data_IF_228997796983
#
_entry.id   IF_228997796983
#
_cell.length_a   1.000
_cell.length_b   1.000
_cell.length_c   1.000
_cell.angle_alpha   90.00
_cell.angle_beta   90.00
_cell.angle_gamma   90.00
#
_symmetry.space_group_name_H-M   'P 1'
#
loop_
_entity.id
_entity.type
_entity.pdbx_description
1 polymer ?
#
# COMPACT_ATOMS: atom_id res chain seq x y z
N UNK A 1 -70.76 6.20 9.07
CA UNK A 1 -70.20 5.17 9.75
C UNK A 1 -69.04 4.20 9.10
N UNK A 2 -68.47 3.81 9.07
CA UNK A 2 -66.94 2.85 8.37
C UNK A 2 -66.43 4.11 7.32
N UNK A 3 -64.99 4.35 7.55
CA UNK A 3 -64.18 4.31 6.77
C UNK A 3 -62.83 5.60 6.95
N UNK A 4 -61.76 5.23 8.32
CA UNK A 4 -60.81 5.75 8.52
C UNK A 4 -60.20 5.08 9.15
N UNK A 5 -59.52 4.07 8.48
CA UNK A 5 -58.43 3.80 9.24
C UNK A 5 -57.67 3.02 8.00
N UNK A 6 -56.29 3.44 7.25
CA UNK A 6 -55.48 2.07 7.18
C UNK A 6 -54.78 3.53 5.91
N UNK A 7 -53.79 4.53 7.04
CA UNK A 7 -52.64 5.10 6.03
C UNK A 7 -51.63 5.39 7.01
N UNK A 8 -51.43 4.70 8.73
CA UNK A 8 -50.57 4.31 9.21
C UNK A 8 -49.32 3.58 8.70
N UNK A 9 -50.08 2.63 8.57
CA UNK A 9 -49.36 1.50 8.42
C UNK A 9 -48.12 1.50 6.97
N UNK A 10 -47.66 1.96 6.13
CA UNK A 10 -47.03 2.17 4.85
C UNK A 10 -45.58 3.06 5.31
N UNK A 11 -45.63 4.01 6.31
CA UNK A 11 -44.07 4.87 6.21
C UNK A 11 -42.78 4.28 7.68
N UNK A 12 -44.01 2.94 8.06
CA UNK A 12 -42.45 2.44 8.97
C UNK A 12 -41.56 1.31 8.38
N UNK A 13 -41.85 0.85 7.23
CA UNK A 13 -41.30 -0.05 6.21
C UNK A 13 -40.27 0.02 5.38
N UNK A 14 -39.70 1.11 5.20
CA UNK A 14 -38.68 1.28 4.28
C UNK A 14 -37.31 2.04 5.17
N UNK A 15 -37.32 2.39 6.38
CA UNK A 15 -36.03 2.76 6.99
C UNK A 15 -35.53 1.73 7.99
N UNK A 16 -36.21 0.25 7.83
CA UNK A 16 -35.67 -0.42 8.28
C UNK A 16 -34.60 -1.59 7.46
N UNK A 17 -34.58 -0.88 6.18
CA UNK A 17 -33.83 -1.74 5.24
C UNK A 17 -32.32 -1.63 5.35
N UNK A 18 -32.03 -0.40 5.75
CA UNK A 18 -30.47 0.24 5.46
C UNK A 18 -29.30 -0.39 6.77
N UNK A 19 -30.07 -0.61 8.02
CA UNK A 19 -29.29 -0.70 9.02
C UNK A 19 -29.23 -2.31 9.37
N UNK A 20 -29.74 -3.34 8.48
CA UNK A 20 -29.86 -4.84 8.89
C UNK A 20 -28.56 -5.29 7.98
N UNK A 21 -28.47 -5.03 7.22
CA UNK A 21 -27.16 -5.27 6.28
C UNK A 21 -25.55 -5.28 6.47
N UNK A 22 -25.28 -4.44 7.48
CA UNK A 22 -24.13 -4.31 7.59
C UNK A 22 -23.51 -5.25 8.99
N UNK A 23 -24.55 -5.62 9.47
CA UNK A 23 -24.23 -6.67 10.91
C UNK A 23 -23.97 -7.92 10.80
N UNK A 24 -24.11 -8.49 9.53
CA UNK A 24 -24.24 -10.13 8.97
C UNK A 24 -22.96 -10.34 8.37
N UNK A 25 -22.45 -9.11 7.58
CA UNK A 25 -21.10 -9.22 6.89
C UNK A 25 -20.19 -9.38 7.92
N UNK A 26 -19.96 -8.84 9.28
CA UNK A 26 -19.05 -9.48 9.96
C UNK A 26 -18.89 -10.57 10.46
N UNK A 27 -19.67 -11.29 10.69
CA UNK A 27 -20.11 -12.88 11.21
C UNK A 27 -19.80 -13.53 10.47
N UNK A 28 -20.01 -13.91 9.11
CA UNK A 28 -19.89 -14.74 8.17
C UNK A 28 -18.77 -14.86 7.76
N UNK A 29 -17.81 -13.61 7.51
CA UNK A 29 -16.12 -13.41 7.06
C UNK A 29 -15.50 -14.73 8.53
N UNK A 30 -15.56 -14.18 9.46
CA UNK A 30 -14.90 -14.98 10.58
C UNK A 30 -15.19 -16.76 10.79
N UNK A 31 -16.19 -16.74 9.95
CA UNK A 31 -16.73 -18.61 10.15
C UNK A 31 -16.39 -18.89 9.42
N UNK A 32 -15.96 -18.64 7.97
CA UNK A 32 -15.37 -18.60 6.81
C UNK A 32 -13.70 -19.43 6.86
N UNK A 33 -12.95 -18.24 7.22
CA UNK A 33 -11.68 -18.42 7.68
C UNK A 33 -11.48 -19.46 8.50
N UNK A 34 -12.37 -20.46 9.53
CA UNK A 34 -12.15 -21.40 10.51
C UNK A 34 -11.94 -22.85 9.15
N UNK A 35 -12.34 -22.99 8.04
CA UNK A 35 -12.51 -23.89 7.45
C UNK A 35 -11.91 -24.37 6.23
N UNK A 36 -11.50 -23.36 5.96
CA UNK A 36 -10.16 -23.55 4.65
C UNK A 36 -8.71 -23.75 4.77
N UNK A 37 -8.65 -24.74 5.03
CA UNK A 37 -7.04 -25.72 4.88
C UNK A 37 -7.08 -24.96 3.62
N UNK A 38 -5.44 -24.42 3.35
CA UNK A 38 -5.03 -23.47 2.22
C UNK A 38 -4.77 -24.62 1.24
N UNK A 39 -5.46 -24.34 0.13
CA UNK A 39 -5.06 -24.76 -0.90
C UNK A 39 -3.52 -25.24 -1.31
N UNK A 40 -2.90 -26.01 -1.84
CA UNK A 40 -1.35 -26.62 -2.48
C UNK A 40 -1.33 -25.66 -3.77
N UNK A 41 -1.41 -24.40 -3.64
CA UNK A 41 -1.03 -23.29 -4.60
C UNK A 41 0.20 -23.17 -4.35
N UNK A 42 0.69 -23.34 -6.03
CA UNK A 42 2.29 -23.16 -5.86
C UNK A 42 2.50 -21.16 -5.93
N UNK A 43 3.84 -21.18 -5.00
CA UNK A 43 3.92 -19.74 -4.49
C UNK A 43 4.17 -18.66 -5.48
N UNK A 44 3.92 -17.39 -5.40
CA UNK A 44 4.49 -16.43 -5.67
C UNK A 44 4.21 -15.20 -5.09
N UNK A 45 5.27 -13.89 -5.32
CA UNK A 45 5.05 -13.03 -4.73
C UNK A 45 4.88 -11.70 -4.90
N UNK A 46 5.15 -11.04 -3.24
CA UNK A 46 5.11 -9.54 -3.41
C UNK A 46 3.69 -9.15 -1.54
N UNK A 47 4.77 -9.08 -1.07
CA UNK A 47 4.01 -8.74 -0.09
C UNK A 47 2.52 -8.21 0.57
N UNK A 48 2.57 -6.91 -0.41
CA UNK A 48 1.35 -6.22 -0.69
C UNK A 48 0.73 -6.81 -1.24
N UNK A 49 0.45 -7.70 -2.30
CA UNK A 49 -0.27 -8.77 -3.08
C UNK A 49 -0.74 -9.53 -2.18
N UNK A 50 0.06 -10.15 -1.50
CA UNK A 50 -0.43 -11.49 -0.85
C UNK A 50 -1.46 -11.15 0.29
N UNK A 51 -1.10 -9.28 0.75
CA UNK A 51 -1.86 -8.83 1.84
C UNK A 51 -3.53 -9.09 1.12
N UNK A 52 -3.68 -8.25 -0.05
CA UNK A 52 -4.28 -7.89 -1.07
C UNK A 52 -5.37 -9.11 -1.33
N UNK A 53 -4.45 -10.29 -1.69
CA UNK A 53 -5.49 -11.93 -1.64
C UNK A 53 -5.94 -12.31 -0.60
N UNK A 54 -5.36 -12.07 0.17
CA UNK A 54 -6.08 -12.48 2.24
C UNK A 54 -7.30 -11.46 2.12
N UNK A 55 -7.35 -10.14 2.13
CA UNK A 55 -8.03 -9.14 1.64
C UNK A 55 -9.45 -9.58 0.91
N UNK A 56 -9.21 -9.74 -0.07
CA UNK A 56 -9.88 -10.23 -1.20
C UNK A 56 -10.65 -11.81 -0.89
N UNK A 57 -10.06 -12.71 -0.22
CA UNK A 57 -10.91 -13.88 0.08
C UNK A 57 -11.86 -13.43 1.34
N UNK A 58 -11.29 -13.19 2.06
CA UNK A 58 -12.51 -12.50 3.11
C UNK A 58 -13.30 -11.41 3.00
N UNK A 59 -13.24 -11.59 1.79
CA UNK A 59 -14.61 -10.33 0.96
C UNK A 59 -14.23 -9.09 1.26
N UNK A 60 -13.31 -8.45 1.73
CA UNK A 60 -12.73 -6.81 2.10
C UNK A 60 -12.61 -6.63 0.90
N UNK A 61 -13.78 -4.93 0.34
CA UNK A 61 -13.10 -4.62 -0.46
C UNK A 61 -12.66 -3.23 -0.28
N UNK A 62 -11.52 -2.66 -0.89
CA UNK A 62 -11.01 -1.13 -0.47
C UNK A 62 -12.10 -0.94 -1.64
N UNK A 63 -12.43 0.53 -1.19
CA UNK A 63 -12.79 1.95 -1.88
C UNK A 63 -12.07 2.78 -2.57
N UNK A 64 -10.37 2.49 -1.34
CA UNK A 64 -9.69 3.42 -2.12
C UNK A 64 -8.33 2.50 -1.97
N UNK A 65 -7.62 2.67 -2.90
CA UNK A 65 -6.15 2.41 -3.03
C UNK A 65 -5.27 3.65 -2.76
N UNK A 66 -4.15 3.61 -2.15
CA UNK A 66 -2.89 4.61 -1.81
C UNK A 66 -1.52 4.43 -2.04
N UNK A 67 -0.74 4.14 -2.99
CA UNK A 67 0.72 4.00 -2.98
C UNK A 67 1.45 4.59 -4.02
N UNK A 68 2.59 4.65 -3.07
CA UNK A 68 4.09 5.03 -3.78
C UNK A 68 4.73 4.29 -3.77
N UNK A 69 5.77 4.60 -5.06
CA UNK A 69 6.85 3.18 -5.77
C UNK A 69 5.91 1.83 -5.89
N UNK A 70 6.70 0.78 -5.75
CA UNK A 70 6.02 -0.22 -5.80
C UNK A 70 4.38 -0.33 -5.58
N UNK A 71 4.19 0.16 -4.35
CA UNK A 71 2.54 0.65 -3.83
C UNK A 71 2.13 1.17 -5.03
N UNK A 72 2.33 2.23 -5.78
CA UNK A 72 1.67 2.48 -6.69
C UNK A 72 0.92 1.69 -7.88
N UNK A 73 2.20 0.96 -8.13
CA UNK A 73 2.10 -0.60 -9.20
C UNK A 73 0.47 -1.07 -8.77
N UNK A 74 1.28 -1.86 -7.53
CA UNK A 74 0.02 -2.82 -6.96
C UNK A 74 -1.46 -2.16 -6.91
N UNK A 75 -1.36 -1.00 -6.67
CA UNK A 75 -2.92 -0.37 -6.15
C UNK A 75 -3.48 0.34 -7.92
N UNK A 76 -2.48 0.41 -8.65
CA UNK A 76 -3.24 0.71 -9.94
C UNK A 76 -3.47 -0.78 -10.92
N UNK A 77 -2.85 -1.70 -10.45
CA UNK A 77 -3.42 -2.63 -10.74
C UNK A 77 -4.61 -3.44 -10.14
N UNK A 78 -5.11 -3.03 -8.79
CA UNK A 78 -5.82 -3.29 -8.10
C UNK A 78 -7.22 -2.14 -8.60
N UNK A 79 -6.71 -1.04 -9.10
CA UNK A 79 -7.71 -0.12 -9.37
C UNK A 79 -8.11 -0.52 -10.56
N UNK A 80 -7.17 -0.67 -11.36
CA UNK A 80 -7.45 -0.95 -12.92
C UNK A 80 -8.10 -2.40 -13.76
N UNK A 81 -8.47 -3.26 -12.55
CA UNK A 81 -9.03 -4.18 -13.42
C UNK A 81 -10.31 -4.46 -12.18
N UNK A 82 -11.06 -5.05 -13.10
CA UNK A 82 -12.13 -5.76 -12.36
C UNK A 82 -11.99 -6.75 -11.13
N UNK A 83 -12.85 -7.22 -9.93
CA UNK A 83 -12.67 -7.46 -9.07
C UNK A 83 -11.76 -8.66 -9.26
N UNK A 84 -12.50 -9.93 -10.01
CA UNK A 84 -12.43 -11.39 -10.18
C UNK A 84 -10.63 -11.23 -11.10
N UNK A 85 -10.16 -10.86 -11.23
CA UNK A 85 -8.86 -10.50 -12.07
C UNK A 85 -7.60 -9.81 -11.62
N UNK A 86 -8.17 -8.86 -10.55
CA UNK A 86 -7.23 -7.83 -9.59
C UNK A 86 -5.79 -8.69 -8.83
N UNK A 87 -6.62 -10.06 -8.64
CA UNK A 87 -5.77 -11.15 -7.40
C UNK A 87 -4.50 -11.90 -9.09
N UNK A 88 -5.41 -11.94 -10.05
CA UNK A 88 -4.38 -12.84 -11.30
C UNK A 88 -3.42 -11.66 -11.85
N UNK A 89 -4.33 -10.79 -12.14
CA UNK A 89 -3.28 -9.69 -12.39
C UNK A 89 -1.79 -9.29 -11.76
N UNK A 90 -2.22 -8.70 -10.56
CA UNK A 90 -0.64 -8.68 -9.38
C UNK A 90 0.29 -10.11 -9.58
N UNK A 91 -0.59 -11.25 -9.63
CA UNK A 91 0.32 -12.38 -9.87
C UNK A 91 0.79 -12.13 -11.34
N UNK A 92 0.47 -12.45 -12.06
CA UNK A 92 1.02 -11.64 -13.79
C UNK A 92 2.01 -10.89 -13.44
N UNK A 93 1.87 -9.65 -13.12
CA UNK A 93 3.21 -8.74 -12.91
C UNK A 93 4.26 -9.47 -12.28
N UNK A 94 3.57 -9.34 -10.69
CA UNK A 94 5.02 -10.08 -10.28
C UNK A 94 5.73 -11.30 -10.53
N UNK A 95 5.04 -12.65 -11.48
CA UNK A 95 5.65 -13.58 -11.97
C UNK A 95 6.41 -13.07 -13.05
N UNK A 96 6.12 -11.59 -13.98
CA UNK A 96 6.71 -11.06 -14.99
C UNK A 96 8.49 -10.68 -14.24
N UNK A 97 7.93 -9.82 -13.52
CA UNK A 97 9.10 -9.43 -13.00
C UNK A 97 10.33 -10.08 -12.16
N UNK A 98 9.88 -11.42 -11.97
CA UNK A 98 10.67 -12.07 -11.29
C UNK A 98 11.36 -13.51 -11.75
N UNK A 99 10.88 -13.46 -13.36
CA UNK A 99 11.50 -14.29 -13.96
C UNK A 99 12.69 -14.10 -14.22
N UNK A 100 13.40 -14.99 -14.28
CA UNK A 100 15.12 -15.14 -14.50
C UNK A 100 15.54 -14.47 -16.48
N UNK A 101 16.31 -13.75 -16.10
CA UNK A 101 16.50 -12.96 -17.83
C UNK A 101 17.31 -13.82 -18.62
N UNK A 102 17.54 -14.73 -18.16
CA UNK A 102 18.07 -16.09 -19.07
C UNK A 102 17.41 -17.23 -19.32
N UNK A 103 15.80 -16.91 -18.90
CA UNK A 103 14.99 -17.92 -19.75
C UNK A 103 14.92 -19.43 -18.48
N UNK A 104 15.67 -19.63 -17.59
CA UNK A 104 15.83 -20.98 -17.01
C UNK A 104 16.17 -20.64 -15.92
N UNK A 105 15.09 -20.67 -14.66
CA UNK A 105 15.60 -20.70 -13.59
C UNK A 105 16.58 -21.73 -13.07
N UNK A 106 17.90 -21.10 -12.77
CA UNK A 106 19.40 -21.66 -12.11
C UNK A 106 19.03 -21.28 -10.27
N UNK A 107 18.30 -22.78 -10.22
CA UNK A 107 17.93 -23.28 -8.46
C UNK A 107 19.30 -23.17 -7.89
N UNK A 108 20.57 -22.48 -7.73
CA UNK A 108 21.85 -22.55 -7.79
C UNK A 108 21.77 -23.46 -5.92
N UNK A 109 20.54 -22.72 -5.30
CA UNK A 109 20.39 -23.82 -3.66
C UNK A 109 19.79 -24.61 -4.09
N UNK A 110 19.62 -25.82 -4.43
CA UNK A 110 19.13 -26.84 -4.90
C UNK A 110 21.05 -27.55 -5.13
N UNK A 111 21.28 -26.82 -5.86
CA UNK A 111 22.63 -27.55 -6.14
C UNK A 111 23.76 -27.56 -4.93
N UNK A 112 23.78 -26.27 -4.21
CA UNK A 112 24.40 -26.44 -2.81
C UNK A 112 23.50 -26.40 -1.55
N UNK A 113 23.54 -28.02 -1.28
CA UNK A 113 23.13 -28.59 -0.36
C UNK A 113 22.60 -27.12 1.00
N UNK A 114 21.57 -26.17 0.89
CA UNK A 114 20.85 -25.83 1.60
C UNK A 114 20.69 -25.08 3.15
N UNK A 115 22.25 -24.43 3.18
CA UNK A 115 22.20 -23.93 4.54
C UNK A 115 22.24 -22.64 3.60
N UNK A 116 22.15 -21.55 4.93
CA UNK A 116 22.04 -20.38 5.25
C UNK A 116 22.78 -19.51 4.21
N UNK A 117 24.51 -19.59 4.29
CA UNK A 117 25.14 -19.04 3.36
C UNK A 117 25.08 -19.33 1.62
N UNK A 118 24.23 -20.27 0.79
CA UNK A 118 23.76 -21.11 0.14
C UNK A 118 22.61 -20.02 -0.33
N UNK A 119 21.99 -19.98 0.58
CA UNK A 119 20.80 -18.44 0.37
C UNK A 119 21.06 -17.15 0.05
N UNK A 120 21.93 -16.75 1.01
CA UNK A 120 22.43 -15.50 0.28
C UNK A 120 23.83 -15.37 -0.57
N UNK A 121 24.20 -16.43 -1.09
CA UNK A 121 24.70 -16.44 -2.30
C UNK A 121 23.82 -16.13 -3.42
N UNK A 122 22.56 -17.11 -3.52
CA UNK A 122 21.92 -16.98 -4.68
C UNK A 122 21.33 -15.56 -4.71
N UNK A 123 20.84 -15.10 -3.35
CA UNK A 123 20.38 -13.67 -3.03
C UNK A 123 21.26 -12.56 -3.42
N UNK A 124 22.26 -12.50 -3.21
CA UNK A 124 23.64 -11.85 -4.02
C UNK A 124 23.67 -11.99 -5.41
N UNK A 125 23.83 -13.10 -5.81
CA UNK A 125 23.97 -13.39 -7.32
C UNK A 125 22.56 -12.90 -8.68
N UNK A 126 21.64 -13.45 -7.62
CA UNK A 126 20.13 -12.77 -8.36
C UNK A 126 20.15 -11.08 -8.72
N UNK A 127 20.64 -10.28 -7.39
CA UNK A 127 20.83 -9.03 -7.60
C UNK A 127 21.87 -8.27 -8.37
N UNK A 128 22.83 -9.15 -8.00
CA UNK A 128 24.27 -9.03 -9.48
C UNK A 128 22.98 -8.56 -10.87
N UNK A 129 22.81 -10.18 -10.84
CA UNK A 129 22.12 -10.34 -12.16
C UNK A 129 21.00 -9.15 -12.68
N UNK A 130 20.02 -8.88 -11.64
CA UNK A 130 19.57 -7.78 -12.00
C UNK A 130 20.03 -6.03 -12.39
N UNK A 131 20.88 -6.61 -11.37
CA UNK A 131 21.66 -4.59 -11.88
C UNK A 131 22.68 -4.78 -13.10
N UNK A 132 23.35 -5.82 -13.85
CA UNK A 132 23.91 -6.10 -14.87
C UNK A 132 22.77 -6.01 -16.04
N UNK A 133 21.78 -7.23 -15.90
CA UNK A 133 20.81 -7.57 -17.02
C UNK A 133 19.51 -6.83 -17.15
N UNK A 134 18.98 -6.11 -16.26
CA UNK A 134 17.77 -5.28 -15.71
C UNK A 134 16.62 -6.64 -15.32
N UNK A 135 15.46 -6.26 -15.21
CA UNK A 135 14.57 -6.76 -14.62
C UNK A 135 13.31 -7.14 -15.61
N UNK A 136 13.37 -8.37 -16.10
CA UNK A 136 12.10 -8.49 -17.14
C UNK A 136 11.00 -7.84 -16.71
N UNK A 137 10.35 -7.14 -18.04
CA UNK A 137 8.98 -6.37 -17.77
C UNK A 137 8.92 -5.18 -17.41
N UNK A 138 10.42 -4.42 -16.76
CA UNK A 138 10.45 -3.36 -15.52
C UNK A 138 11.30 -2.53 -16.02
N UNK A 139 12.55 -3.30 -16.22
CA UNK A 139 13.91 -2.06 -16.74
C UNK A 139 15.17 -2.58 -17.22
N UNK A 140 15.78 -2.25 -18.64
CA UNK A 140 17.14 -2.56 -18.53
C UNK A 140 18.26 -1.91 -18.36
N UNK A 141 19.22 -1.73 -18.59
CA UNK A 141 20.47 -0.90 -18.37
C UNK A 141 20.67 -0.16 -19.91
N UNK A 142 21.07 0.69 -19.24
CA UNK A 142 21.08 2.18 -20.46
C UNK A 142 22.46 1.87 -21.24
N UNK A 143 22.56 1.06 -22.81
CA UNK A 143 23.73 1.67 -23.84
C UNK A 143 23.56 2.09 -24.18
N UNK A 144 24.50 3.47 -24.72
CA UNK A 144 25.62 3.44 -23.76
C UNK A 144 25.02 3.76 -22.23
N UNK A 145 26.37 3.57 -21.33
CA UNK A 145 26.18 4.13 -19.88
C UNK A 145 25.78 5.50 -19.89
N UNK A 146 25.30 5.52 -18.48
CA UNK A 146 25.03 6.93 -18.15
C UNK A 146 25.84 7.97 -18.48
N UNK A 147 27.03 7.85 -17.77
CA UNK A 147 28.22 8.96 -18.04
C UNK A 147 28.74 8.78 -19.56
N UNK A 148 27.98 7.91 -20.59
CA UNK A 148 28.70 8.35 -21.65
C UNK A 148 27.34 9.32 -22.36
N UNK A 149 26.01 9.37 -21.91
CA UNK A 149 25.23 10.58 -22.55
C UNK A 149 25.16 11.57 -22.57
N UNK A 150 24.70 12.80 -23.56
CA UNK A 150 24.82 13.48 -23.75
C UNK A 150 24.01 14.60 -21.98
N UNK A 151 24.48 15.64 -21.87
CA UNK A 151 24.41 16.11 -20.41
C UNK A 151 22.81 17.10 -20.77
N UNK A 152 22.35 16.73 -19.88
CA UNK A 152 20.43 17.66 -19.91
C UNK A 152 19.84 16.58 -20.39
N UNK A 153 19.67 15.63 -20.63
CA UNK A 153 19.15 14.31 -21.15
C UNK A 153 18.54 13.70 -20.12
N UNK A 154 17.76 13.39 -20.15
CA UNK A 154 16.93 11.55 -19.08
C UNK A 154 17.75 10.56 -18.83
N UNK A 155 18.36 10.06 -20.09
CA UNK A 155 19.33 8.93 -19.96
C UNK A 155 20.99 9.44 -19.52
N UNK A 156 21.31 10.81 -19.16
CA UNK A 156 21.99 10.62 -18.43
C UNK A 156 22.03 11.39 -16.71
N UNK A 157 20.86 10.84 -17.10
CA UNK A 157 20.36 10.99 -15.35
C UNK A 157 19.83 10.12 -14.70
N UNK A 158 20.12 8.82 -15.49
CA UNK A 158 19.68 7.63 -14.96
C UNK A 158 20.08 6.28 -15.56
N UNK A 159 20.18 4.96 -14.65
CA UNK A 159 21.34 4.12 -14.87
C UNK A 159 20.07 2.73 -15.72
N UNK A 160 18.68 3.08 -15.82
CA UNK A 160 18.25 2.31 -16.41
C UNK A 160 17.23 2.66 -17.11
N UNK A 161 16.58 1.95 -18.19
CA UNK A 161 15.23 2.49 -19.34
C UNK A 161 14.05 1.43 -18.31
N UNK A 162 13.00 2.36 -18.44
CA UNK A 162 11.83 1.63 -17.58
C UNK A 162 10.54 1.68 -18.68
N UNK A 163 10.49 1.79 -20.24
CA UNK A 163 10.33 1.97 -21.37
C UNK A 163 9.15 0.76 -21.31
N UNK A 164 10.01 -0.57 -20.79
CA UNK A 164 9.07 -2.34 -20.32
C UNK A 164 8.34 -2.38 -19.44
N UNK A 165 8.54 -1.65 -18.54
CA UNK A 165 7.26 -0.96 -17.50
C UNK A 165 6.58 -0.51 -17.99
N UNK A 166 6.10 0.76 -18.90
CA UNK A 166 4.99 1.12 -19.42
C UNK A 166 4.42 0.36 -20.13
N UNK A 167 5.20 -0.45 -21.10
CA UNK A 167 4.34 -1.09 -21.60
C UNK A 167 4.01 -2.59 -20.98
N UNK A 168 4.04 -3.03 -19.88
CA UNK A 168 3.40 -3.95 -19.20
C UNK A 168 2.18 -3.13 -17.97
N UNK A 169 2.11 -2.22 -17.90
CA UNK A 169 1.35 -1.47 -16.68
C UNK A 169 0.15 -0.98 -18.41
N UNK A 170 0.54 -0.30 -19.26
CA UNK A 170 -0.42 -0.27 -20.38
C UNK A 170 -1.30 -1.93 -20.63
N UNK A 171 -0.46 -3.24 -20.31
CA UNK A 171 -1.44 -4.38 -20.74
C UNK A 171 -1.94 -4.93 -19.60
N UNK A 172 -1.63 -4.82 -18.29
CA UNK A 172 -1.99 -5.03 -17.02
C UNK A 172 -3.09 -3.93 -16.36
N UNK A 173 -3.25 -2.97 -16.96
CA UNK A 173 -4.30 -1.65 -16.13
C UNK A 173 -5.00 -1.39 -17.23
N UNK A 174 -6.33 -1.35 -17.13
CA UNK A 174 -7.28 -0.75 -17.48
C UNK A 174 -7.48 0.82 -17.26
N UNK A 175 -7.07 1.54 -17.53
CA UNK A 175 -6.51 3.46 -17.08
C UNK A 175 -8.21 3.68 -17.48
N UNK A 176 -8.87 3.52 -18.34
CA UNK A 176 -10.11 4.17 -18.37
C UNK A 176 -11.24 3.57 -17.74
N UNK A 177 -10.99 2.21 -17.17
CA UNK A 177 -11.79 1.81 -15.82
C UNK A 177 -11.00 2.43 -14.54
N UNK A 178 -9.92 3.10 -14.33
CA UNK A 178 -9.94 4.45 -13.13
C UNK A 178 -10.39 5.20 -13.53
N UNK A 179 -10.52 5.95 -14.47
CA UNK A 179 -10.99 7.33 -15.00
C UNK A 179 -12.85 7.16 -14.98
N UNK A 180 -13.36 6.05 -15.17
CA UNK A 180 -14.70 6.10 -15.72
C UNK A 180 -15.30 6.34 -14.05
N UNK A 181 -16.57 7.34 -14.26
CA UNK A 181 -17.08 7.89 -13.85
C UNK A 181 -18.50 6.59 -12.94
N UNK A 182 -18.21 6.39 -11.49
CA UNK A 182 -18.39 5.73 -10.33
C UNK A 182 -17.76 4.56 -10.15
N UNK A 183 -16.23 4.37 -10.60
CA UNK A 183 -15.60 3.08 -10.42
C UNK A 183 -15.82 3.40 -8.68
N UNK A 184 -15.17 1.86 -8.33
CA UNK A 184 -15.29 1.40 -6.94
C UNK A 184 -14.48 1.49 -6.23
N UNK A 185 -13.38 1.65 -6.86
CA UNK A 185 -12.12 2.07 -6.66
C UNK A 185 -11.39 3.41 -6.99
N UNK A 186 -11.17 4.29 -5.51
CA UNK A 186 -10.65 5.67 -5.60
C UNK A 186 -9.01 5.06 -5.57
N UNK A 187 -8.03 5.67 -6.25
CA UNK A 187 -6.81 5.65 -6.42
C UNK A 187 -5.83 6.73 -5.99
N UNK A 188 -4.80 6.64 -5.49
CA UNK A 188 -4.15 7.84 -4.82
C UNK A 188 -2.74 7.30 -5.18
N UNK A 189 -1.77 8.20 -6.04
CA UNK A 189 -0.47 8.16 -5.79
C UNK A 189 0.57 8.99 -6.12
N UNK A 190 1.56 8.62 -4.71
CA UNK A 190 2.58 9.71 -4.16
C UNK A 190 3.45 9.87 -5.00
N UNK A 191 4.27 11.24 -5.74
CA UNK A 191 5.42 11.18 -6.23
C UNK A 191 5.73 12.58 -5.67
N UNK A 192 6.91 12.95 -5.91
CA UNK A 192 7.51 14.48 -5.82
C UNK A 192 7.97 15.23 -6.92
N UNK A 193 7.45 16.21 -6.73
CA UNK A 193 8.14 17.18 -7.61
C UNK A 193 9.26 17.47 -7.83
N UNK A 194 10.01 17.58 -8.86
CA UNK A 194 11.58 17.52 -8.83
C UNK A 194 11.81 18.69 -8.51
N UNK A 195 11.35 19.66 -9.83
CA UNK A 195 12.14 21.16 -9.06
C UNK A 195 11.55 21.80 -8.36
N UNK A 196 10.16 21.46 -6.96
CA UNK A 196 9.72 22.28 -6.22
C UNK A 196 10.34 21.17 -4.71
N UNK A 197 10.61 20.19 -5.17
CA UNK A 197 10.85 19.40 -3.88
C UNK A 197 9.85 18.48 -3.18
N UNK A 198 8.22 18.98 -3.28
CA UNK A 198 7.10 19.04 -2.77
C UNK A 198 6.83 17.55 -3.42
N UNK A 199 5.81 16.83 -2.53
CA UNK A 199 5.21 16.04 -2.01
C UNK A 199 3.97 15.98 -2.81
N UNK A 200 3.83 15.46 -3.96
CA UNK A 200 2.53 15.10 -5.38
C UNK A 200 1.70 14.22 -4.62
N UNK A 201 0.24 14.28 -4.43
CA UNK A 201 -0.20 12.94 -5.09
C UNK A 201 -1.63 13.61 -6.11
N UNK A 202 -1.47 12.21 -7.43
CA UNK A 202 -2.10 11.69 -8.39
C UNK A 202 -3.34 11.41 -7.51
N UNK A 203 -4.57 11.92 -7.78
CA UNK A 203 -5.88 10.98 -7.45
C UNK A 203 -7.18 10.95 -8.31
N UNK A 204 -7.25 9.55 -8.47
CA UNK A 204 -8.57 9.96 -9.71
C UNK A 204 -9.84 10.70 -9.72
N UNK A 205 -10.29 10.89 -7.73
CA UNK A 205 -11.11 11.64 -7.85
C UNK A 205 -10.99 13.15 -8.60
N UNK A 206 -9.32 13.89 -8.91
CA UNK A 206 -9.17 15.31 -8.94
C UNK A 206 -8.21 15.35 -10.62
N UNK A 207 -7.87 13.96 -10.88
CA UNK A 207 -6.92 13.96 -12.12
C UNK A 207 -7.48 12.46 -12.83
N UNK A 208 -6.96 13.02 -14.03
CA UNK A 208 -6.95 11.48 -15.27
C UNK A 208 -5.48 11.12 -15.07
N UNK A 209 -5.73 9.37 -14.51
CA UNK A 209 -4.87 9.06 -14.22
C UNK A 209 -4.42 8.23 -15.36
N UNK A 210 -3.22 8.17 -15.69
CA UNK A 210 -2.43 7.71 -16.97
C UNK A 210 -1.07 6.94 -16.54
N UNK A 211 -0.62 6.36 -17.46
CA UNK A 211 0.68 5.48 -17.12
C UNK A 211 1.95 5.97 -16.19
N UNK A 212 1.95 7.26 -16.82
CA UNK A 212 3.25 7.94 -16.28
C UNK A 212 2.92 8.52 -14.98
N UNK A 213 1.65 8.43 -14.20
CA UNK A 213 1.68 8.94 -13.35
C UNK A 213 2.28 7.50 -12.41
N UNK A 214 1.77 6.12 -12.70
CA UNK A 214 2.11 5.07 -12.18
C UNK A 214 3.74 4.89 -12.24
N UNK A 215 4.68 5.18 -13.63
CA UNK A 215 5.70 5.42 -13.37
C UNK A 215 6.55 6.73 -12.46
N UNK A 216 6.04 7.77 -12.32
CA UNK A 216 6.49 8.95 -12.14
C UNK A 216 6.58 8.35 -9.97
N UNK A 217 5.32 7.78 -9.67
CA UNK A 217 5.28 7.15 -8.46
C UNK A 217 6.33 6.18 -8.12
N UNK A 218 6.77 5.47 -9.33
CA UNK A 218 7.92 4.77 -8.86
C UNK A 218 9.60 4.60 -9.33
N UNK A 219 9.88 6.16 -9.75
CA UNK A 219 10.85 6.47 -10.54
C UNK A 219 12.29 6.56 -9.81
N UNK A 220 12.53 6.22 -8.82
CA UNK A 220 13.35 6.18 -7.87
C UNK A 220 14.95 6.56 -8.55
N UNK A 221 15.33 7.92 -8.00
CA UNK A 221 16.58 7.84 -8.31
C UNK A 221 17.58 7.87 -7.98
N UNK A 222 18.60 7.58 -8.53
CA UNK A 222 19.38 7.56 -9.39
C UNK A 222 18.89 6.60 -10.81
N UNK A 223 18.61 5.49 -9.97
CA UNK A 223 17.95 3.97 -10.93
C UNK A 223 17.18 4.73 -12.21
N UNK A 224 16.52 4.80 -11.78
CA UNK A 224 15.26 5.28 -12.97
C UNK A 224 15.00 6.87 -13.54
N UNK A 225 14.75 7.06 -14.68
CA UNK A 225 14.56 8.46 -15.05
C UNK A 225 13.52 9.38 -14.57
N UNK A 226 13.42 10.73 -14.34
CA UNK A 226 12.57 11.45 -13.71
C UNK A 226 11.15 11.14 -15.45
N UNK A 227 10.15 11.28 -14.40
CA UNK A 227 8.87 10.95 -15.43
C UNK A 227 8.28 12.25 -15.77
N UNK A 228 8.06 12.90 -16.72
CA UNK A 228 7.83 14.03 -17.57
C UNK A 228 5.91 13.29 -17.28
N UNK A 229 5.27 15.03 -16.75
CA UNK A 229 3.41 14.99 -16.69
C UNK A 229 3.23 16.22 -16.72
N UNK A 230 2.63 16.39 -17.72
CA UNK A 230 1.83 18.10 -18.16
C UNK A 230 2.99 19.49 -18.04
N UNK A 231 4.12 19.01 -18.42
CA UNK A 231 5.64 19.64 -18.36
C UNK A 231 6.70 20.02 -17.36
N UNK A 232 6.14 19.29 -16.28
CA UNK A 232 6.60 18.96 -15.07
C UNK A 232 7.20 17.54 -14.83
N UNK A 233 8.60 17.04 -14.06
CA UNK A 233 9.14 16.47 -13.42
C UNK A 233 9.23 15.79 -12.35
N UNK A 234 9.07 14.50 -12.22
CA UNK A 234 8.30 13.97 -11.29
C UNK A 234 9.15 12.24 -10.89
N UNK A 235 9.59 12.41 -9.40
CA UNK A 235 10.55 10.93 -9.05
C UNK A 235 9.70 10.46 -7.94
N UNK A 236 10.61 9.14 -7.64
CA UNK A 236 9.55 8.28 -6.49
C UNK A 236 9.30 9.25 -5.20
N UNK A 237 7.62 9.26 -4.47
CA UNK A 237 7.32 9.89 -3.28
C UNK A 237 7.66 8.81 -2.55
N UNK A 238 8.80 7.93 -2.33
CA UNK A 238 8.94 7.05 -1.38
C UNK A 238 10.38 7.83 -1.26
N UNK A 239 10.99 8.66 -1.75
CA UNK A 239 12.15 9.76 -1.34
C UNK A 239 11.33 10.80 0.21
N UNK A 240 10.22 11.28 0.09
CA UNK A 240 9.76 11.74 1.09
C UNK A 240 8.35 10.92 2.12
N UNK A 241 8.30 10.42 1.47
CA UNK A 241 6.82 9.56 1.99
C UNK A 241 6.43 7.70 1.53
N UNK A 242 7.06 7.33 2.13
CA UNK A 242 6.31 5.34 1.83
C UNK A 242 4.84 5.28 2.32
N UNK A 243 4.50 5.85 2.80
CA UNK A 243 3.03 5.26 3.20
C UNK A 243 2.00 6.74 3.09
N UNK A 244 0.79 6.52 2.40
CA UNK A 244 0.07 8.21 2.23
C UNK A 244 -0.57 7.89 3.23
N UNK A 245 -0.11 7.45 4.62
CA UNK A 245 -1.02 8.00 5.90
C UNK A 245 -1.54 9.68 5.71
N UNK A 246 -0.64 10.33 5.87
CA UNK A 246 -0.47 12.03 5.34
C UNK A 246 -1.72 12.23 4.37
N UNK A 247 -1.67 11.62 3.27
CA UNK A 247 -3.01 12.38 2.40
C UNK A 247 -3.92 11.52 2.56
N UNK A 248 -4.28 10.60 3.40
CA UNK A 248 -5.65 10.37 3.74
C UNK A 248 -5.96 10.93 5.18
N UNK A 249 -4.96 11.39 6.24
CA UNK A 249 -5.19 12.50 7.22
C UNK A 249 -6.03 13.49 6.62
N UNK A 250 -5.73 14.05 5.74
CA UNK A 250 -6.17 15.55 5.39
C UNK A 250 -7.74 15.23 4.09
N UNK A 251 -7.77 14.35 4.11
CA UNK A 251 -8.87 13.89 3.59
C UNK A 251 -10.29 13.75 4.29
N UNK A 252 -11.13 14.28 4.83
CA UNK A 252 -12.33 14.35 5.75
C UNK A 252 -13.05 13.24 5.71
N UNK A 253 -12.30 11.83 5.62
CA UNK A 253 -12.97 10.74 5.65
C UNK A 253 -14.05 10.14 6.45
N UNK A 254 -15.03 9.35 6.29
CA UNK A 254 -15.87 9.13 7.30
C UNK A 254 -15.26 7.94 7.87
N UNK A 255 -15.86 6.86 8.50
CA UNK A 255 -15.28 6.16 9.88
C UNK A 255 -14.97 5.25 8.30
N UNK A 256 -13.42 4.74 9.09
CA UNK A 256 -12.45 3.74 8.19
C UNK A 256 -11.72 2.95 8.87
N UNK A 257 -11.57 1.88 7.88
CA UNK A 257 -10.90 1.02 8.38
C UNK A 257 -9.72 0.98 7.43
N UNK A 258 -8.52 1.31 7.76
CA UNK A 258 -7.20 1.29 7.02
C UNK A 258 -6.26 0.12 7.26
N UNK A 259 -5.49 -0.20 6.04
CA UNK A 259 -4.54 -1.67 5.82
C UNK A 259 -3.51 -1.11 5.67
N UNK A 260 -2.42 -0.61 6.36
CA UNK A 260 -1.54 -0.11 5.99
C UNK A 260 -0.34 -1.02 5.94
N UNK A 261 0.42 -1.02 5.11
CA UNK A 261 1.06 -2.41 4.56
C UNK A 261 2.66 -1.29 4.45
N UNK A 262 3.83 -1.85 5.21
CA UNK A 262 5.08 -1.11 5.61
C UNK A 262 6.00 -2.60 4.80
N UNK A 263 6.63 -2.24 4.40
CA UNK A 263 8.14 -3.09 4.60
C UNK A 263 9.27 -3.00 4.60
N UNK A 264 9.30 -2.08 5.81
CA UNK A 264 10.50 -1.58 6.23
C UNK A 264 10.11 -1.78 8.02
N UNK A 265 11.09 -2.73 8.66
CA UNK A 265 10.36 -3.46 9.94
C UNK A 265 11.84 -2.06 11.03
N UNK A 266 11.24 -1.24 11.88
CA UNK A 266 12.30 -0.45 12.65
C UNK A 266 13.22 -1.44 13.56
N UNK A 267 12.78 -2.30 14.05
CA UNK A 267 13.98 -2.92 15.08
C UNK A 267 14.79 -3.87 13.91
N UNK A 268 15.79 -4.33 14.48
CA UNK A 268 16.82 -4.59 13.49
C UNK A 268 18.16 -5.14 14.40
N UNK A 269 18.99 -6.03 13.88
CA UNK A 269 20.16 -6.47 14.80
C UNK A 269 21.35 -5.66 14.14
N UNK A 270 22.22 -5.63 15.46
CA UNK A 270 23.47 -4.80 14.79
C UNK A 270 24.31 -4.85 13.43
N UNK A 271 24.69 -4.36 12.89
CA UNK A 271 25.22 -4.86 11.14
C UNK A 271 26.64 -5.50 11.73
N UNK A 272 27.14 -6.32 10.74
CA UNK A 272 28.14 -7.24 10.86
C UNK A 272 29.26 -6.57 9.79
N UNK A 273 28.80 -6.48 8.77
CA UNK A 273 29.62 -6.13 7.36
C UNK A 273 28.89 -4.66 7.23
N UNK A 274 29.97 -3.84 5.98
CA UNK A 274 29.39 -3.10 5.21
C UNK A 274 28.28 -2.82 4.73
N UNK A 275 27.63 -3.67 3.94
CA UNK A 275 26.41 -4.05 3.42
C UNK A 275 25.67 -3.98 4.06
N UNK A 276 25.58 -4.48 5.49
CA UNK A 276 24.26 -4.64 6.29
C UNK A 276 24.19 -3.27 7.44
N UNK A 277 25.31 -2.55 7.78
CA UNK A 277 25.32 -1.18 7.59
C UNK A 277 24.65 -0.34 6.72
N UNK A 278 24.73 -0.50 5.12
CA UNK A 278 24.02 0.29 4.24
C UNK A 278 22.54 -0.42 4.32
N UNK A 279 22.34 -1.63 4.27
CA UNK A 279 21.07 -2.11 5.09
C UNK A 279 19.99 -1.37 5.62
N UNK A 280 20.97 -1.55 7.07
CA UNK A 280 20.35 -1.04 8.19
C UNK A 280 19.84 0.39 8.13
N UNK A 281 21.14 1.36 7.53
CA UNK A 281 20.56 2.75 7.10
C UNK A 281 19.29 3.10 6.77
N UNK A 282 19.22 1.97 5.76
CA UNK A 282 17.68 2.18 4.95
C UNK A 282 16.63 1.69 5.30
N UNK A 283 16.53 1.07 6.22
CA UNK A 283 15.79 0.60 7.04
C UNK A 283 15.27 1.03 7.99
N UNK A 284 16.41 2.14 8.87
CA UNK A 284 16.09 2.82 9.92
C UNK A 284 15.34 4.32 9.23
N UNK A 285 16.06 5.09 7.76
CA UNK A 285 15.34 5.92 7.45
C UNK A 285 14.05 5.91 6.58
N UNK A 286 13.53 4.65 6.38
CA UNK A 286 12.36 4.82 5.77
C UNK A 286 11.75 4.27 7.07
N UNK A 287 11.92 3.42 7.70
CA UNK A 287 10.59 3.13 9.04
C UNK A 287 10.09 3.94 9.87
N UNK A 288 11.52 5.03 10.00
CA UNK A 288 11.37 5.78 10.78
C UNK A 288 10.56 6.91 10.60
N UNK A 289 10.57 7.51 9.29
CA UNK A 289 9.37 8.42 8.22
C UNK A 289 8.14 7.70 8.69
N UNK A 290 7.88 6.85 8.18
CA UNK A 290 6.23 5.81 9.03
C UNK A 290 6.12 6.37 10.17
N UNK A 291 6.99 5.56 11.46
CA UNK A 291 7.10 5.76 13.04
C UNK A 291 6.70 7.20 13.28
N UNK A 292 7.34 8.17 12.53
CA UNK A 292 6.99 9.04 13.03
C UNK A 292 6.03 9.95 12.49
N UNK A 293 5.25 9.61 11.36
CA UNK A 293 3.91 10.00 10.71
C UNK A 293 3.03 9.36 11.28
N UNK A 294 2.76 8.70 11.62
CA UNK A 294 1.89 7.63 12.43
C UNK A 294 1.80 8.48 13.88
N UNK A 295 2.52 8.57 14.71
CA UNK A 295 2.73 9.18 15.54
C UNK A 295 2.04 10.80 15.65
N UNK A 296 3.13 11.23 14.82
CA UNK A 296 2.31 12.45 15.09
C UNK A 296 0.90 12.59 14.36
N UNK A 297 0.45 11.63 13.61
CA UNK A 297 -1.39 11.60 13.14
C UNK A 297 -2.37 11.25 14.10
N UNK A 298 -1.31 10.55 14.96
CA UNK A 298 -2.31 10.12 16.56
C UNK A 298 -2.23 11.24 17.35
N UNK A 299 -1.27 11.86 17.63
CA UNK A 299 -1.08 13.27 18.50
C UNK A 299 -2.36 14.22 18.10
N UNK A 300 -2.26 14.46 16.79
CA UNK A 300 -3.02 15.13 16.49
C UNK A 300 -4.45 14.60 16.54
N UNK A 301 -4.80 13.68 16.24
CA UNK A 301 -6.25 12.91 16.27
C UNK A 301 -6.60 13.10 17.70
N UNK A 302 -5.52 12.71 18.97
CA UNK A 302 -6.36 12.70 20.15
C UNK A 302 -6.55 14.36 20.46
N UNK A 303 -5.35 15.10 20.31
CA UNK A 303 -5.94 16.57 20.71
C UNK A 303 -7.43 16.88 19.68
N UNK A 304 -7.76 16.56 18.35
CA UNK A 304 -8.57 16.81 18.16
C UNK A 304 -10.49 16.36 18.75
N UNK A 305 -10.48 14.85 19.34
CA UNK A 305 -10.85 14.03 20.08
C UNK A 305 -10.94 15.13 21.26
N UNK A 306 -10.02 15.25 22.23
CA UNK A 306 -9.99 16.23 23.29
C UNK A 306 -10.95 17.62 22.98
N UNK A 307 -10.44 18.04 22.09
CA UNK A 307 -11.27 19.57 21.15
C UNK A 307 -12.98 19.14 21.15
N UNK A 308 -12.92 18.56 20.96
CA UNK A 308 -14.43 17.82 20.53
C UNK A 308 -15.32 17.61 22.12
N UNK A 309 -14.96 16.44 22.72
CA UNK A 309 -15.63 16.47 23.83
C UNK A 309 -15.09 17.72 25.15
N UNK A 310 -14.34 18.65 25.13
CA UNK A 310 -14.45 20.28 25.56
C UNK A 310 -15.43 21.30 24.87
N UNK A 311 -15.91 21.25 23.13
CA UNK A 311 -16.72 21.99 22.66
C UNK A 311 -18.47 21.39 23.04
N UNK A 312 -18.47 20.20 23.26
CA UNK A 312 -19.72 19.45 23.50
C UNK A 312 -20.23 19.53 24.55
N UNK A 313 -19.18 19.72 26.05
CA UNK A 313 -19.79 21.10 27.12
C UNK A 313 -20.09 22.05 27.09
N UNK A 314 -19.13 23.43 26.16
CA UNK A 314 -19.44 24.36 26.11
C UNK A 314 -20.87 24.79 25.69
N UNK A 315 -21.48 25.93 26.29
CA UNK A 315 -23.27 26.15 26.18
C UNK A 315 -23.01 26.75 24.83
N UNK A 316 -24.55 26.38 24.34
CA UNK A 316 -24.46 26.80 22.60
C UNK A 316 -24.50 28.22 22.41
N UNK A 317 -24.58 29.12 23.55
CA UNK A 317 -24.43 30.87 23.39
C UNK A 317 -23.31 30.96 22.82
N UNK A 318 -22.16 30.33 23.15
CA UNK A 318 -20.74 30.62 22.75
C UNK A 318 -20.18 29.09 21.89
N UNK A 319 -21.07 28.46 21.33
CA UNK A 319 -20.44 28.10 20.14
C UNK A 319 -21.53 28.61 18.78
N UNK A 320 -21.73 30.16 18.82
CA UNK A 320 -22.37 30.66 17.95
C UNK A 320 -21.15 31.52 17.00
N UNK A 321 -20.02 31.54 17.27
CA UNK A 321 -19.24 32.42 16.96
C UNK A 321 -18.42 31.72 15.82
N UNK A 322 -17.74 32.29 14.75
CA UNK A 322 -16.68 31.65 13.70
C UNK A 322 -15.71 31.11 14.09
N UNK A 323 -15.28 31.53 14.77
CA UNK A 323 -14.30 30.37 15.99
C UNK A 323 -14.40 29.32 15.95
N UNK A 324 -15.69 29.54 16.94
CA UNK A 324 -16.55 28.28 17.27
C UNK A 324 -16.77 26.83 16.28
N UNK A 325 -17.78 27.82 15.24
CA UNK A 325 -17.92 27.14 14.09
C UNK A 325 -17.22 26.33 13.62
N UNK A 326 -15.51 27.03 13.21
CA UNK A 326 -14.52 26.28 12.75
C UNK A 326 -13.78 25.13 13.79
N UNK A 327 -13.92 25.68 15.12
CA UNK A 327 -13.22 24.41 15.99
C UNK A 327 -13.79 23.10 15.65
N UNK A 328 -15.45 23.46 15.81
CA UNK A 328 -16.30 22.27 15.75
C UNK A 328 -16.25 21.66 14.85
N UNK A 329 -15.66 22.36 13.36
CA UNK A 329 -15.81 21.56 11.80
C UNK A 329 -14.34 21.11 11.95
N UNK A 330 -13.33 21.50 12.71
CA UNK A 330 -12.19 20.70 12.70
C UNK A 330 -11.95 19.60 13.36
N UNK A 331 -12.90 19.88 14.91
CA UNK A 331 -12.61 18.69 15.90
C UNK A 331 -13.96 17.48 15.95
N UNK A 332 -14.48 17.52 14.85
CA UNK A 332 -15.62 16.31 14.29
C UNK A 332 -15.03 16.07 13.97
N UNK A 333 -14.64 14.83 14.04
CA UNK A 333 -13.20 13.27 13.45
C UNK A 333 -14.71 12.33 13.65
N UNK A 334 -13.59 11.34 12.50
CA UNK A 334 -14.51 10.07 12.59
C UNK A 334 -13.81 9.07 13.17
N UNK A 335 -13.88 7.67 13.23
CA UNK A 335 -13.15 6.55 13.56
C UNK A 335 -12.45 5.87 12.62
N UNK A 336 -11.37 6.06 12.69
CA UNK A 336 -10.33 5.47 11.96
C UNK A 336 -9.74 3.64 12.70
N UNK A 337 -9.55 2.95 11.94
CA UNK A 337 -9.24 1.87 12.59
C UNK A 337 -7.81 1.66 11.22
N UNK A 338 -6.62 1.60 12.05
CA UNK A 338 -5.26 1.43 10.93
C UNK A 338 -4.82 0.42 11.63
N UNK A 339 -4.22 -1.05 10.62
CA UNK A 339 -4.15 -2.18 11.08
C UNK A 339 -2.86 -2.22 10.22
N UNK A 340 -1.93 -1.95 11.10
CA UNK A 340 -0.30 -1.86 10.55
C UNK A 340 0.13 -3.47 9.96
N UNK A 341 -0.02 -3.85 8.72
CA UNK A 341 1.01 -5.09 8.49
C UNK A 341 2.49 -4.78 8.07
N UNK A 342 3.20 -4.62 9.24
CA UNK A 342 4.52 -4.37 8.64
C UNK A 342 5.37 -5.76 8.63
N UNK A 343 5.87 -5.55 7.39
CA UNK A 343 6.92 -6.87 6.98
C UNK A 343 8.09 -6.98 7.64
N UNK A 344 8.13 -8.70 8.53
CA UNK A 344 9.29 -8.59 9.52
C UNK A 344 10.21 -9.82 8.96
N UNK A 345 11.53 -9.69 8.42
CA UNK A 345 12.42 -10.98 8.23
C UNK A 345 12.43 -11.62 9.00
N UNK A 346 12.09 -13.29 8.59
CA UNK A 346 12.11 -14.81 9.81
C UNK A 346 14.01 -14.52 9.64
N UNK A 347 14.72 -14.31 9.23
CA UNK A 347 16.16 -14.23 9.02
C UNK A 347 16.87 -12.85 8.22
N UNK A 348 18.36 -12.29 8.61
CA UNK A 348 18.84 -11.56 8.26
C UNK A 348 18.71 -11.47 6.79
N UNK A 349 18.20 -10.56 6.12
CA UNK A 349 18.25 -10.23 4.70
C UNK A 349 19.20 -9.03 4.51
N UNK A 350 20.39 -9.53 3.43
CA UNK A 350 21.43 -8.40 3.27
C UNK A 350 21.08 -7.82 2.11
N UNK A 351 22.39 -6.98 1.86
CA UNK A 351 22.52 -5.75 1.05
C UNK A 351 21.37 -5.87 -0.10
N UNK A 352 20.75 -7.05 -0.54
CA UNK A 352 20.86 -6.98 -2.13
C UNK A 352 18.92 -6.94 -2.08
N UNK A 353 18.11 -6.28 -0.75
CA UNK A 353 16.89 -6.42 -0.46
C UNK A 353 16.05 -4.88 -1.54
N UNK A 354 16.88 -4.67 -1.98
CA UNK A 354 16.42 -3.69 -3.07
C UNK A 354 16.34 -3.65 -4.36
N UNK A 355 17.22 -4.77 -4.90
CA UNK A 355 17.67 -5.97 -6.44
C UNK A 355 17.34 -6.47 -6.34
N UNK A 356 17.03 -7.46 -5.29
CA UNK A 356 16.45 -9.03 -5.34
C UNK A 356 15.26 -9.20 -5.92
N UNK A 357 15.41 -9.72 -6.99
CA UNK A 357 14.00 -10.12 -7.62
C UNK A 357 13.95 -11.63 -8.44
N UNK A 358 14.43 -12.53 -7.11
CA UNK A 358 14.51 -13.59 -7.36
C UNK A 358 12.82 -14.19 -7.08
N UNK A 359 12.69 -15.19 -8.11
CA UNK A 359 11.45 -15.73 -7.62
C UNK A 359 11.25 -16.30 -6.53
N UNK A 360 11.87 -16.93 -5.67
CA UNK A 360 11.97 -17.88 -4.06
C UNK A 360 11.57 -16.24 -2.91
N UNK A 361 12.25 -15.44 -3.05
CA UNK A 361 12.46 -14.08 -2.34
C UNK A 361 10.80 -13.85 -2.19
N UNK A 362 10.68 -13.38 -3.93
CA UNK A 362 8.97 -13.23 -4.06
C UNK A 362 7.63 -13.66 -3.31
N UNK A 363 8.25 -15.03 -3.27
CA UNK A 363 7.05 -15.91 -2.87
C UNK A 363 6.84 -16.10 -1.40
N UNK A 364 8.20 -16.17 -0.75
CA UNK A 364 8.00 -16.29 0.83
C UNK A 364 7.38 -14.19 1.36
N UNK A 365 8.12 -13.23 0.62
CA UNK A 365 7.23 -12.67 0.79
C UNK A 365 5.63 -12.17 0.64
N UNK A 366 5.20 -12.81 -0.54
CA UNK A 366 4.08 -13.10 -1.06
C UNK A 366 2.69 -14.07 0.66
N UNK A 367 3.13 -15.06 0.97
CA UNK A 367 3.03 -15.62 1.89
C UNK A 367 3.23 -15.07 3.17
N UNK A 368 4.38 -14.56 3.41
CA UNK A 368 4.19 -13.36 4.54
C UNK A 368 2.83 -12.60 4.56
N UNK A 369 2.86 -11.76 3.67
CA UNK A 369 1.93 -10.99 3.70
C UNK A 369 0.59 -11.12 4.23
N UNK A 370 0.03 -12.51 2.68
CA UNK A 370 -1.35 -12.95 3.35
C UNK A 370 -1.18 -13.58 4.78
N UNK A 371 -0.09 -14.32 5.26
CA UNK A 371 0.01 -14.84 6.66
C UNK A 371 -0.36 -13.69 7.45
N UNK A 372 0.06 -12.48 7.60
CA UNK A 372 0.12 -11.39 8.59
C UNK A 372 -1.48 -10.83 8.60
N UNK A 373 -2.09 -11.22 7.09
CA UNK A 373 -3.40 -10.60 7.29
C UNK A 373 -4.31 -11.28 7.90
N UNK A 374 -3.95 -12.44 7.36
CA UNK A 374 -5.25 -13.40 7.77
C UNK A 374 -5.30 -13.58 9.28
N UNK A 375 -3.71 -13.42 9.73
CA UNK A 375 -3.70 -13.41 11.43
C UNK A 375 -4.36 -12.21 11.84
N UNK A 376 -4.15 -10.59 11.51
CA UNK A 376 -4.67 -9.72 12.10
C UNK A 376 -6.21 -9.85 11.61
N UNK A 377 -7.10 -10.35 11.13
CA UNK A 377 -8.31 -10.89 10.24
C UNK A 377 -9.04 -11.23 11.63
N UNK A 378 -8.03 -12.00 12.39
CA UNK A 378 -8.95 -12.82 13.34
C UNK A 378 -8.91 -11.82 14.51
N UNK A 379 -8.47 -11.02 15.05
CA UNK A 379 -8.72 -10.26 15.81
C UNK A 379 -10.04 -8.75 16.07
N UNK A 380 -10.96 -9.42 16.22
CA UNK A 380 -12.19 -8.86 16.31
C UNK A 380 -12.45 -7.17 16.19
N UNK A 381 -11.76 -7.00 17.58
CA UNK A 381 -11.38 -5.59 17.57
C UNK A 381 -11.19 -4.28 16.49
N UNK A 382 -10.45 -4.84 15.22
CA UNK A 382 -10.53 -4.09 13.99
C UNK A 382 -11.64 -3.84 13.62
N UNK A 383 -12.76 -4.33 13.64
CA UNK A 383 -13.89 -4.86 13.29
C UNK A 383 -15.41 -3.59 14.18
N UNK A 384 -14.71 -3.73 15.18
CA UNK A 384 -15.47 -3.16 16.57
C UNK A 384 -15.77 -1.51 16.19
N UNK A 385 -16.86 -1.45 16.10
CA UNK A 385 -16.86 -0.02 16.30
C UNK A 385 -16.60 1.15 17.54
N UNK A 386 -16.13 1.87 17.83
CA UNK A 386 -15.63 2.60 19.23
C UNK A 386 -17.06 3.66 19.00
N UNK A 387 -17.12 3.55 19.98
CA UNK A 387 -18.25 4.18 20.58
C UNK A 387 -17.78 6.18 19.67
N UNK A 388 -19.03 7.12 19.44
CA UNK A 388 -18.66 7.78 19.13
C UNK A 388 -18.23 9.06 19.71
N UNK A 389 -18.35 8.52 21.17
CA UNK A 389 -17.16 9.31 22.20
C UNK A 389 -15.81 9.52 21.98
N UNK A 390 -15.33 8.28 21.35
CA UNK A 390 -13.95 7.74 21.14
C UNK A 390 -13.65 7.77 20.16
N UNK A 391 -14.17 9.24 18.81
CA UNK A 391 -13.67 9.69 17.87
C UNK A 391 -11.70 10.02 18.27
N UNK A 392 -11.39 8.98 16.97
CA UNK A 392 -10.12 9.31 16.76
C UNK A 392 -9.41 8.03 15.78
N UNK A 393 -7.84 8.00 15.98
CA UNK A 393 -7.70 6.85 15.56
C UNK A 393 -7.11 5.29 16.06
N UNK A 394 -7.28 4.31 16.22
CA UNK A 394 -6.96 3.39 16.68
C UNK A 394 -6.19 2.78 15.94
N UNK A 395 -4.51 2.29 16.34
CA UNK A 395 -3.34 1.70 15.61
C UNK A 395 -3.37 0.20 15.95
N UNK A 396 -3.36 -0.46 15.23
CA UNK A 396 -3.68 -2.13 15.45
C UNK A 396 -2.34 -2.62 14.96
N UNK A 397 -1.28 -3.57 15.94
CA UNK A 397 -0.12 -3.77 15.53
C UNK A 397 -0.03 -5.41 15.96
N UNK A 398 -0.09 -6.14 15.27
CA UNK A 398 -0.28 -7.48 15.42
C UNK A 398 1.17 -8.78 15.18
N UNK A 399 2.10 -8.34 15.99
CA UNK A 399 3.32 -8.96 15.66
C UNK A 399 3.35 -10.60 15.98
N UNK A 400 3.32 -11.49 14.75
CA UNK A 400 3.98 -12.75 15.01
C UNK A 400 4.44 -13.44 16.47
N UNK A 401 4.25 -13.65 17.62
CA UNK A 401 4.80 -14.26 18.51
C UNK A 401 5.35 -15.86 17.60
N UNK A 402 6.89 -15.35 17.64
CA UNK A 402 7.84 -16.74 17.30
C UNK A 402 7.42 -17.77 18.33
N UNK A 403 6.48 -18.66 17.91
CA UNK A 403 6.38 -19.89 19.49
C UNK A 403 7.72 -21.03 18.94
#
# INVERSE_FOLDING_TARGET
MRGRLNQAGKKRRVQASSRERISQVGATAALRLHRASPPRWRRSRGHQAGVYEALAEADLRPDWVAGTSIGAINSAIIAGNIREERVGKLREFWELVSRSPFGFDIDFAHLLSGGDAARSFARQTSAITASVVGVPGFCVPRIPGTLLQPPSTLEAMSFYDTTLLKTTLERLVDFDLINSKGHDVRLSLGTVNVQSGQLVYFDSTTDIIRVEHVMASGALMPWFPAVEIDGEYYWDGGIVSNTPLEWLARQRLPNTLAFQVDLWAAPGELPKNFPDVMTRMKEILNSSRTIYRTQGYKEINHLYATLFRFLEQVPEEFKRGEDAKYLMSVARQSVHHLVNLVYRPTSPEGASKDHEFSRRSMEDLWITGYRDTVHALRHPEIFERAAESDAGIFVFDFPRNEG
#
